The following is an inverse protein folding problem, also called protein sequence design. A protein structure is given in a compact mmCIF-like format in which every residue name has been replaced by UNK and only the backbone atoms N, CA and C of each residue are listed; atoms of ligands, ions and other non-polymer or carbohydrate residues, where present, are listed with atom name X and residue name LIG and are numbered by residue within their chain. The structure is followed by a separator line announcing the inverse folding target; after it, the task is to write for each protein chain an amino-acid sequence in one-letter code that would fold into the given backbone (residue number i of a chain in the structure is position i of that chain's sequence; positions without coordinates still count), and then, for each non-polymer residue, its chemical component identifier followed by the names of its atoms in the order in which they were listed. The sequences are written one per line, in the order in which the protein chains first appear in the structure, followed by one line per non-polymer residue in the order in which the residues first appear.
data_IF_969111230492
#
_entry.id   IF_969111230492
#
_cell.length_a   1.000
_cell.length_b   1.000
_cell.length_c   1.000
_cell.angle_alpha   90.00
_cell.angle_beta   90.00
_cell.angle_gamma   90.00
#
_symmetry.space_group_name_H-M   'P 1'
#
loop_
_entity.id
_entity.type
_entity.pdbx_description
1 polymer ?
#
# COMPACT_ATOMS: atom_id res chain seq x y z
N UNK A 1 -3.99 -9.45 5.31
CA UNK A 1 -3.21 -8.13 5.24
C UNK A 1 -4.47 -6.68 5.54
N UNK A 2 -4.64 -5.90 6.50
CA UNK A 2 -5.48 -4.45 6.62
C UNK A 2 -4.87 -3.50 5.30
N UNK A 3 -5.68 -2.60 6.13
CA UNK A 3 -4.73 -1.11 4.39
C UNK A 3 -3.74 -0.69 6.11
N UNK A 4 -4.09 -0.30 7.08
CA UNK A 4 -3.48 -0.08 8.11
C UNK A 4 -1.69 -0.76 8.67
N UNK A 5 -2.37 -2.10 8.41
CA UNK A 5 -1.10 -2.89 8.15
C UNK A 5 0.64 -2.27 7.22
N UNK A 6 -0.69 -2.37 5.96
CA UNK A 6 0.43 -2.31 5.07
C UNK A 6 0.80 -0.64 4.86
N UNK A 7 0.19 0.12 5.24
CA UNK A 7 0.61 1.88 5.40
C UNK A 7 1.82 1.60 6.75
N UNK A 8 1.89 0.63 7.97
CA UNK A 8 2.57 0.85 9.14
C UNK A 8 3.98 0.07 8.36
N UNK A 9 3.96 -1.07 7.47
CA UNK A 9 5.27 -1.45 7.07
C UNK A 9 5.45 -0.77 6.12
N UNK A 10 4.84 0.02 5.28
CA UNK A 10 5.32 1.39 4.40
C UNK A 10 6.39 2.10 4.94
N UNK A 11 5.92 2.62 6.25
CA UNK A 11 6.52 3.63 6.83
C UNK A 11 7.54 3.07 7.38
N UNK A 12 7.84 1.86 8.17
CA UNK A 12 9.31 1.57 8.49
C UNK A 12 10.18 0.77 7.44
N UNK A 13 9.27 0.40 6.44
CA UNK A 13 10.93 0.36 4.95
C UNK A 13 11.25 1.88 4.70
N UNK A 14 10.05 2.58 4.85
CA UNK A 14 11.12 4.24 4.65
C UNK A 14 11.98 4.54 5.41
N UNK A 15 11.96 4.04 6.67
CA UNK A 15 12.82 4.17 8.21
C UNK A 15 13.72 3.66 7.68
N UNK A 16 13.95 2.39 7.13
CA UNK A 16 15.36 1.79 6.82
C UNK A 16 15.84 2.15 5.53
N UNK A 17 15.25 2.82 4.60
CA UNK A 17 15.52 3.14 3.53
C UNK A 17 16.66 4.54 3.46
N UNK A 18 16.34 5.36 4.52
CA UNK A 18 16.95 6.63 5.26
C UNK A 18 18.10 5.99 5.61
N UNK A 19 18.20 5.18 6.18
CA UNK A 19 19.30 4.07 6.63
C UNK A 19 20.23 4.32 5.79
N UNK A 20 21.83 4.51 5.83
CA UNK A 20 23.61 3.95 4.75
C UNK A 20 22.87 2.92 4.73
N UNK A 21 22.52 1.93 3.61
CA UNK A 21 22.71 0.67 3.61
C UNK A 21 23.99 0.20 2.64
N UNK A 22 24.80 -0.65 3.75
CA UNK A 22 25.88 -0.94 3.01
C UNK A 22 26.05 -1.97 2.01
N UNK A 23 24.68 -2.43 1.38
CA UNK A 23 24.39 -3.49 0.66
C UNK A 23 23.32 -3.22 -0.17
N UNK A 24 23.53 -2.96 -1.56
CA UNK A 24 22.71 -2.76 -2.58
C UNK A 24 21.70 -3.67 -3.20
N UNK A 25 21.79 -4.92 -2.78
CA UNK A 25 20.61 -6.41 -2.78
C UNK A 25 19.82 -5.86 -1.49
N UNK A 26 19.69 -5.18 -0.39
CA UNK A 26 18.86 -4.98 0.71
C UNK A 26 18.26 -3.87 0.02
N UNK A 27 18.53 -2.77 -0.52
CA UNK A 27 18.34 -1.59 -1.24
C UNK A 27 16.71 -2.26 -1.88
N UNK A 28 17.20 -3.06 -2.67
CA UNK A 28 16.51 -3.48 -4.31
C UNK A 28 15.50 -4.53 -3.45
N UNK A 29 15.74 -5.39 -2.01
CA UNK A 29 13.78 -5.91 -1.68
C UNK A 29 13.13 -5.01 -0.92
N UNK A 30 13.69 -3.99 -0.10
CA UNK A 30 12.87 -3.13 0.72
C UNK A 30 12.25 -1.81 -0.69
N UNK A 31 12.86 -1.59 -1.75
CA UNK A 31 11.73 -1.28 -2.95
C UNK A 31 10.80 -2.13 -3.23
N UNK A 32 10.99 -3.36 -3.42
CA UNK A 32 10.52 -4.32 -4.18
C UNK A 32 9.40 -4.36 -3.54
N UNK A 33 9.60 -4.68 -1.99
CA UNK A 33 8.34 -5.08 -0.92
C UNK A 33 7.71 -3.33 -0.82
N UNK A 34 8.19 -2.40 -1.03
CA UNK A 34 6.95 -1.24 -0.74
C UNK A 34 6.57 -1.14 -1.70
N UNK A 35 6.75 -1.56 -3.21
CA UNK A 35 6.19 -1.44 -4.45
C UNK A 35 4.64 -2.33 -4.30
N UNK A 36 4.64 -3.61 -3.65
CA UNK A 36 3.37 -4.24 -3.46
C UNK A 36 2.79 -4.15 -2.37
N UNK A 37 3.32 -3.20 -1.12
CA UNK A 37 2.73 -2.59 -0.45
C UNK A 37 1.51 -1.71 -0.65
N UNK A 38 2.16 -0.72 -2.26
CA UNK A 38 1.49 0.10 -2.37
C UNK A 38 0.39 -0.38 -3.89
N UNK A 39 0.92 -1.38 -4.29
CA UNK A 39 -0.62 -2.27 -4.97
C UNK A 39 -1.38 -2.55 -4.73
N UNK A 40 -1.11 -3.05 -3.10
CA UNK A 40 -2.51 -3.53 -2.16
C UNK A 40 -3.33 -2.38 -1.77
N UNK A 41 -2.21 -1.60 -1.23
CA UNK A 41 -3.16 -0.21 -1.26
C UNK A 41 -4.33 0.61 -2.12
N UNK A 42 -3.72 0.83 -3.43
CA UNK A 42 -4.65 1.33 -4.21
C UNK A 42 -5.81 -0.22 -4.51
N UNK A 43 -5.57 -1.43 -4.56
CA UNK A 43 -6.37 -2.37 -4.77
C UNK A 43 -7.45 -2.20 -3.79
N UNK A 44 -6.96 -2.17 -2.38
CA UNK A 44 -8.31 -1.69 -1.39
C UNK A 44 -8.98 -0.11 -1.82
N UNK A 45 -8.44 0.72 -2.04
CA UNK A 45 -9.12 1.75 -1.86
C UNK A 45 -9.77 2.21 -3.41
N UNK A 46 -9.43 1.31 -4.60
CA UNK A 46 -10.75 1.16 -5.29
C UNK A 46 -11.82 -0.07 -4.98
N UNK A 47 -11.22 -1.06 -4.55
CA UNK A 47 -12.88 -1.56 -3.79
C UNK A 47 -13.46 -1.07 -2.98
N UNK A 48 -12.76 0.44 -2.70
CA UNK A 48 -13.86 0.90 -1.60
C UNK A 48 -14.95 1.87 -2.53
N UNK A 49 -14.26 2.95 -3.50
CA UNK A 49 -15.05 3.41 -4.52
C UNK A 49 -15.48 2.66 -5.01
N UNK A 50 -15.70 1.19 -5.73
CA UNK A 50 -16.41 0.83 -6.53
C UNK A 50 -17.81 0.20 -5.63
N UNK A 51 -17.86 0.13 -4.30
CA UNK A 51 -18.97 0.30 -2.94
C UNK A 51 -19.55 1.30 -3.02
N UNK A 52 -18.45 2.24 -2.81
CA UNK A 52 -19.18 3.77 -2.98
C UNK A 52 -20.52 3.92 -4.01
N UNK A 53 -19.96 3.28 -4.99
CA UNK A 53 -20.47 3.91 -6.46
C UNK A 53 -21.73 2.93 -6.78
N UNK A 54 -22.15 1.78 -6.65
CA UNK A 54 -22.64 0.86 -5.99
C UNK A 54 -23.68 1.28 -5.06
N UNK A 55 -23.68 1.71 -3.58
CA UNK A 55 -24.64 1.76 -2.68
C UNK A 55 -25.07 3.59 -3.42
N UNK A 56 -24.23 4.96 -4.42
CA UNK A 56 -25.38 5.93 -4.47
C UNK A 56 -26.02 5.41 -5.87
N UNK A 57 -26.23 4.66 -6.57
CA UNK A 57 -26.71 3.64 -7.60
C UNK A 57 -28.36 3.09 -6.96
N UNK A 58 -28.02 2.45 -6.07
CA UNK A 58 -29.01 1.89 -5.36
C UNK A 58 -29.94 3.11 -4.62
N UNK A 59 -29.89 4.19 -4.10
CA UNK A 59 -30.42 5.18 -3.66
C UNK A 59 -31.03 6.34 -4.76
N UNK A 60 -30.38 5.98 -6.07
CA UNK A 60 -31.59 6.64 -7.12
C UNK A 60 -32.16 5.86 -7.83
N UNK A 61 -32.91 4.79 -7.26
CA UNK A 61 -33.98 3.94 -7.57
C UNK A 61 -35.20 3.70 -6.88
#
# INVERSE_FOLDING_TARGET
MTYTEAVAELEQLLEQLQEVPTDVDQLYARVARAQELVAACREKLRGVEERLAALEKQSEG
#
